data_IF_874155533600
#
_entry.id   IF_874155533600
#
_cell.length_a   1.000
_cell.length_b   1.000
_cell.length_c   1.000
_cell.angle_alpha   90.00
_cell.angle_beta   90.00
_cell.angle_gamma   90.00
#
_symmetry.space_group_name_H-M   'P 1'
#
loop_
_entity.id
_entity.type
_entity.pdbx_description
1 polymer ?
#
# COMPACT_ATOMS: atom_id res chain seq x y z
N UNK A 1 -19.66 -8.63 -30.99
CA UNK A 1 -19.06 -7.39 -31.30
C UNK A 1 -18.41 -7.16 -29.41
N UNK A 2 -16.84 -7.32 -29.58
CA UNK A 2 -16.12 -7.15 -28.26
C UNK A 2 -15.92 -5.34 -28.32
N UNK A 3 -16.72 -4.93 -26.62
CA UNK A 3 -16.95 -3.56 -26.10
C UNK A 3 -15.39 -3.24 -26.36
N UNK A 4 -14.63 -2.93 -26.98
CA UNK A 4 -13.38 -1.87 -26.95
C UNK A 4 -14.08 -1.13 -25.75
N UNK A 5 -13.55 -0.82 -24.63
CA UNK A 5 -13.80 0.01 -23.90
C UNK A 5 -12.72 1.03 -24.25
N UNK A 6 -12.62 2.26 -24.31
CA UNK A 6 -12.06 3.75 -24.71
C UNK A 6 -11.09 3.24 -23.17
N UNK A 7 -9.58 3.36 -23.70
CA UNK A 7 -8.68 3.60 -22.90
C UNK A 7 -8.69 4.81 -21.97
N UNK A 8 -9.41 4.77 -20.77
CA UNK A 8 -9.80 5.78 -20.39
C UNK A 8 -8.58 6.09 -19.05
N UNK A 9 -8.36 7.38 -19.24
CA UNK A 9 -7.36 8.30 -18.00
C UNK A 9 -8.16 7.68 -16.40
N UNK A 10 -7.05 7.98 -15.88
CA UNK A 10 -7.07 7.28 -14.50
C UNK A 10 -8.37 7.78 -13.88
N UNK A 11 -9.63 7.66 -13.18
CA UNK A 11 -10.50 7.76 -12.81
C UNK A 11 -11.07 8.02 -11.03
N UNK A 12 -11.01 9.00 -10.61
CA UNK A 12 -11.08 8.68 -8.99
C UNK A 12 -12.26 7.78 -8.99
N UNK A 13 -12.93 6.81 -9.56
CA UNK A 13 -13.47 5.76 -9.29
C UNK A 13 -12.30 4.41 -8.96
N UNK A 14 -11.09 4.13 -9.89
CA UNK A 14 -10.09 3.19 -9.79
C UNK A 14 -9.52 3.52 -8.05
N UNK A 15 -9.47 4.98 -8.03
CA UNK A 15 -9.02 5.20 -6.13
C UNK A 15 -10.03 4.22 -5.19
N UNK A 16 -11.30 3.75 -5.63
CA UNK A 16 -12.05 3.71 -4.64
C UNK A 16 -11.98 1.86 -4.19
N UNK A 17 -11.72 1.50 -5.49
CA UNK A 17 -11.27 -0.21 -5.90
C UNK A 17 -10.26 -0.92 -4.92
N UNK A 18 -8.99 0.69 -5.29
CA UNK A 18 -7.75 0.80 -4.76
C UNK A 18 -8.15 0.70 -2.85
N UNK A 19 -8.48 1.08 -2.66
CA UNK A 19 -8.98 1.47 -1.20
C UNK A 19 -9.41 -0.16 -0.73
N UNK A 20 -10.83 -0.23 -1.40
CA UNK A 20 -11.50 -1.57 -0.97
C UNK A 20 -10.88 -2.72 -0.54
N UNK A 21 -9.18 -3.05 -1.68
CA UNK A 21 -8.50 -3.89 -1.83
C UNK A 21 -7.45 -3.65 -0.80
N UNK A 22 -6.80 -2.55 -0.82
CA UNK A 22 -6.41 -2.04 0.32
C UNK A 22 -6.20 -2.46 1.21
N UNK A 23 -7.18 -1.89 1.81
CA UNK A 23 -8.13 -2.21 3.41
C UNK A 23 -8.52 -3.49 3.77
N UNK A 24 -8.97 -4.59 2.97
CA UNK A 24 -9.40 -5.59 3.31
C UNK A 24 -8.28 -6.39 3.37
N UNK A 25 -6.92 -6.55 2.60
CA UNK A 25 -5.74 -7.18 3.20
C UNK A 25 -4.80 -6.53 4.34
N UNK A 26 -5.17 -5.48 4.44
CA UNK A 26 -4.36 -4.31 5.38
C UNK A 26 -4.63 -5.20 6.60
N UNK A 27 -6.13 -5.19 7.05
CA UNK A 27 -7.05 -5.09 8.03
C UNK A 27 -6.63 -6.35 9.36
N UNK A 28 -6.09 -7.44 8.86
CA UNK A 28 -5.84 -8.37 9.59
C UNK A 28 -4.09 -8.28 10.08
N UNK A 29 -3.59 -8.08 8.85
CA UNK A 29 -2.11 -8.17 9.43
C UNK A 29 -1.61 -6.63 10.57
N UNK A 30 -2.28 -5.43 10.66
CA UNK A 30 -2.65 -4.63 11.70
C UNK A 30 -2.55 -4.33 12.62
N UNK A 31 -3.43 -6.13 13.18
CA UNK A 31 -3.99 -6.22 14.05
C UNK A 31 -2.97 -7.17 14.61
N UNK A 32 -1.59 -7.75 14.31
CA UNK A 32 -1.08 -8.97 14.79
C UNK A 32 0.31 -8.41 15.27
N UNK A 33 0.75 -9.40 16.74
CA UNK A 33 1.87 -9.16 17.26
C UNK A 33 3.31 -9.15 16.55
N UNK A 34 2.82 -10.08 15.46
CA UNK A 34 3.90 -10.09 14.64
C UNK A 34 5.22 -9.17 14.09
N UNK A 35 3.91 -8.57 13.16
CA UNK A 35 4.04 -7.35 12.31
C UNK A 35 4.77 -6.05 13.42
N UNK A 36 4.34 -6.01 14.45
CA UNK A 36 5.04 -5.03 15.15
C UNK A 36 6.14 -4.93 15.84
N UNK A 37 6.22 -7.24 16.35
CA UNK A 37 7.57 -6.83 16.73
C UNK A 37 8.40 -7.08 15.56
N UNK A 38 8.35 -7.55 14.81
CA UNK A 38 8.97 -7.48 13.02
C UNK A 38 9.26 -5.61 13.15
N UNK A 39 8.76 -4.98 13.41
CA UNK A 39 8.84 -3.47 12.99
C UNK A 39 10.07 -2.69 14.02
N UNK A 40 9.61 -3.46 15.21
CA UNK A 40 10.28 -2.67 16.41
C UNK A 40 12.18 -3.03 15.93
N UNK A 41 12.37 -4.70 15.34
CA UNK A 41 13.34 -5.24 15.23
C UNK A 41 14.61 -4.86 13.97
N UNK A 42 13.47 -3.84 12.98
CA UNK A 42 13.79 -3.42 11.75
C UNK A 42 14.69 -2.39 11.83
N UNK A 43 15.87 -2.66 10.97
CA UNK A 43 17.05 -1.75 10.61
C UNK A 43 16.64 -0.85 9.68
N UNK A 44 17.17 0.09 9.48
CA UNK A 44 17.21 1.00 8.15
C UNK A 44 17.48 0.42 6.45
N UNK A 45 18.11 -0.27 6.71
CA UNK A 45 18.47 -1.50 5.57
C UNK A 45 16.86 -2.35 5.04
N UNK A 46 16.49 -2.99 6.06
CA UNK A 46 15.37 -3.96 5.90
C UNK A 46 14.02 -3.14 5.74
N UNK A 47 14.01 -1.54 6.23
CA UNK A 47 13.10 -0.83 5.98
C UNK A 47 12.91 -0.54 4.44
N UNK A 48 14.55 0.18 3.74
CA UNK A 48 14.42 0.26 2.58
C UNK A 48 13.99 -0.90 1.66
N UNK A 49 14.61 -2.49 1.56
CA UNK A 49 14.43 -3.44 1.11
C UNK A 49 12.90 -3.54 1.25
N UNK A 50 12.15 -3.56 2.45
CA UNK A 50 10.90 -3.39 2.25
C UNK A 50 9.78 -2.65 1.72
N UNK A 51 10.51 -1.57 1.36
CA UNK A 51 9.69 -0.28 0.81
C UNK A 51 10.01 -0.78 -1.00
N UNK A 52 10.92 -0.96 -1.10
CA UNK A 52 11.29 -1.55 -2.63
C UNK A 52 10.82 -2.33 -2.95
N UNK A 53 10.43 -3.33 -2.35
CA UNK A 53 9.75 -4.77 -2.38
C UNK A 53 8.15 -3.89 -2.71
N UNK A 54 7.67 -3.50 -1.91
CA UNK A 54 6.24 -2.69 -2.05
C UNK A 54 5.80 -2.15 -3.27
N UNK A 55 7.08 -1.26 -4.02
CA UNK A 55 6.86 -0.26 -5.02
C UNK A 55 7.13 -1.16 -6.29
N UNK A 56 8.31 -2.10 -6.08
CA UNK A 56 8.51 -3.59 -7.69
C UNK A 56 7.41 -4.16 -7.56
N UNK A 57 5.91 -4.75 -6.57
CA UNK A 57 4.95 -5.99 -6.34
C UNK A 57 4.02 -4.60 -7.30
N UNK A 58 3.83 -3.51 -6.78
CA UNK A 58 2.83 -2.19 -6.94
C UNK A 58 2.84 -2.30 -8.38
N UNK A 59 4.18 -2.04 -9.24
CA UNK A 59 4.56 -1.70 -10.52
C UNK A 59 4.35 -2.50 -11.58
N UNK A 60 4.76 -4.09 -10.96
CA UNK A 60 4.76 -5.25 -11.49
C UNK A 60 3.25 -5.93 -11.78
N UNK A 61 2.59 -5.67 -10.26
CA UNK A 61 0.66 -6.24 -10.69
C UNK A 61 0.09 -4.86 -11.62
N UNK A 62 0.74 -3.48 -11.71
CA UNK A 62 -0.01 -2.61 -12.34
C UNK A 62 0.59 -3.01 -13.98
N UNK A 63 1.45 -3.06 -14.29
CA UNK A 63 2.23 -2.65 -15.33
C UNK A 63 2.50 -3.99 -16.46
N UNK A 64 3.01 -4.94 -15.25
CA UNK A 64 3.50 -6.42 -16.01
C UNK A 64 2.44 -7.42 -16.19
N UNK A 65 1.87 -7.69 -14.99
CA UNK A 65 0.59 -8.63 -14.86
C UNK A 65 -0.39 -8.05 -15.69
N UNK A 66 -1.32 -6.54 -15.73
CA UNK A 66 -2.37 -6.33 -15.94
C UNK A 66 -1.89 -5.93 -17.29
N UNK A 67 -1.07 -6.24 -18.24
CA UNK A 67 -0.71 -5.76 -19.07
C UNK A 67 -0.98 -4.25 -19.75
N UNK A 68 -0.40 -2.85 -19.49
CA UNK A 68 -0.58 -1.85 -19.08
C UNK A 68 0.33 -1.49 -19.90
N UNK A 69 0.73 -0.27 -20.55
CA UNK A 69 1.39 0.89 -20.72
C UNK A 69 1.64 1.83 -20.15
N UNK A 70 2.69 2.41 -18.67
CA UNK A 70 2.99 3.31 -18.32
C UNK A 70 2.99 4.63 -19.09
N UNK A 71 3.40 4.71 -20.40
CA UNK A 71 3.00 5.64 -21.24
C UNK A 71 1.81 6.13 -21.46
N UNK A 72 0.59 5.43 -21.17
CA UNK A 72 -1.16 5.76 -21.26
C UNK A 72 -1.87 6.56 -20.03
N UNK A 73 -0.72 6.37 -18.81
CA UNK A 73 -1.10 7.17 -17.11
C UNK A 73 -0.70 8.68 -17.57
N UNK A 74 -1.30 9.32 -16.70
CA UNK A 74 -1.59 11.20 -16.34
C UNK A 74 0.01 11.16 -15.41
N UNK A 75 0.91 11.27 -16.03
CA UNK A 75 2.22 11.47 -15.25
C UNK A 75 2.22 12.66 -14.08
N UNK A 76 2.68 12.38 -12.97
CA UNK A 76 3.21 13.11 -12.23
C UNK A 76 4.15 13.67 -11.93
N UNK A 77 5.27 14.55 -11.95
CA UNK A 77 6.55 14.27 -11.61
C UNK A 77 7.72 13.03 -12.43
N UNK A 78 6.89 12.73 -13.75
CA UNK A 78 7.44 11.46 -14.07
C UNK A 78 7.20 10.13 -13.54
N UNK A 79 6.29 10.65 -12.89
CA UNK A 79 5.82 8.85 -12.20
C UNK A 79 4.08 9.15 -12.84
N UNK A 80 3.54 7.49 -12.88
CA UNK A 80 2.24 7.28 -13.78
C UNK A 80 1.26 7.95 -12.53
N UNK A 81 0.27 8.59 -12.63
CA UNK A 81 -0.35 8.82 -11.40
C UNK A 81 -1.36 7.85 -10.78
N UNK A 82 -1.44 6.61 -11.43
CA UNK A 82 -2.06 5.81 -10.85
C UNK A 82 -1.14 4.89 -10.10
N UNK A 83 0.36 4.37 -10.44
CA UNK A 83 1.03 3.96 -9.39
C UNK A 83 1.46 4.71 -7.81
N UNK A 84 1.07 6.18 -8.37
CA UNK A 84 1.05 7.43 -7.05
C UNK A 84 -0.48 6.95 -6.06
N UNK A 85 -1.16 6.97 -6.93
CA UNK A 85 -2.61 6.18 -6.05
C UNK A 85 -2.87 5.23 -5.38
N UNK A 86 -1.71 4.06 -6.28
CA UNK A 86 -1.96 2.83 -5.46
C UNK A 86 -1.02 2.95 -4.59
N UNK A 87 0.41 3.71 -4.17
CA UNK A 87 0.92 3.26 -3.06
C UNK A 87 0.48 4.11 -2.06
N UNK A 88 -0.05 5.27 -2.41
CA UNK A 88 -0.83 5.92 -1.45
C UNK A 88 -1.86 5.72 -0.45
N UNK A 89 -2.19 4.78 -1.58
CA UNK A 89 -4.12 3.85 -1.08
C UNK A 89 -2.86 2.93 -0.06
N UNK A 90 -2.14 2.32 -0.64
CA UNK A 90 -1.63 0.97 0.28
C UNK A 90 -0.87 1.54 1.80
N UNK A 91 -0.24 2.33 1.67
CA UNK A 91 0.26 2.79 2.64
C UNK A 91 -0.80 3.05 3.53
N UNK A 92 -1.59 4.30 2.72
CA UNK A 92 -2.84 5.02 3.85
C UNK A 92 -3.36 4.51 4.03
N UNK A 93 -4.15 2.84 3.63
CA UNK A 93 -5.12 2.15 4.30
C UNK A 93 -4.40 1.60 5.66
N UNK A 94 -3.18 1.15 5.49
CA UNK A 94 -2.26 0.59 6.56
C UNK A 94 -2.34 1.77 8.00
N UNK A 95 -1.80 2.87 7.76
CA UNK A 95 -1.72 4.03 8.49
C UNK A 95 -3.11 4.38 9.23
N UNK A 96 -4.04 4.31 8.27
CA UNK A 96 -5.65 4.70 8.64
C UNK A 96 -6.15 3.27 9.42
N UNK A 97 -6.06 2.22 9.34
CA UNK A 97 -6.15 1.25 10.26
C UNK A 97 -5.73 0.67 11.30
N UNK A 98 -4.18 1.46 11.37
CA UNK A 98 -3.24 1.14 12.87
C UNK A 98 -3.49 2.26 13.57
N UNK A 99 -4.11 3.66 13.46
CA UNK A 99 -4.65 4.60 14.14
C UNK A 99 -6.34 4.12 14.58
N UNK A 100 -7.12 3.73 13.78
CA UNK A 100 -8.21 3.79 13.93
C UNK A 100 -8.82 2.79 15.06
N UNK A 101 -7.65 1.48 14.83
CA UNK A 101 -7.72 0.41 15.86
C UNK A 101 -6.53 0.70 17.19
N UNK A 102 -6.32 2.05 17.38
CA UNK A 102 -5.72 2.06 18.45
C UNK A 102 -4.27 1.26 18.67
N UNK A 103 -3.45 1.10 17.17
CA UNK A 103 -2.57 -0.12 17.30
C UNK A 103 -1.18 0.32 18.01
N UNK A 104 -0.75 1.36 17.50
CA UNK A 104 0.25 2.29 18.05
C UNK A 104 0.30 2.09 19.53
N UNK A 105 -0.76 2.09 20.06
CA UNK A 105 -0.99 2.53 21.50
C UNK A 105 -1.05 0.77 22.34
N UNK A 106 -1.58 -0.46 21.27
CA UNK A 106 -1.66 -1.51 21.98
C UNK A 106 -0.50 -2.28 21.90
N UNK A 107 0.33 -2.18 21.29
CA UNK A 107 1.59 -2.86 20.83
C UNK A 107 2.94 -2.28 21.57
N UNK A 108 3.20 -0.98 21.39
CA UNK A 108 4.05 0.08 21.87
C UNK A 108 3.80 0.52 22.86
N UNK A 109 3.07 -0.03 23.91
CA UNK A 109 2.87 0.75 25.04
C UNK A 109 4.03 0.88 26.38
N UNK A 110 4.88 0.56 25.84
CA UNK A 110 6.85 0.77 26.40
C UNK A 110 7.07 1.93 25.74
N UNK A 111 6.96 2.63 24.07
CA UNK A 111 7.12 3.80 23.30
C UNK A 111 6.49 4.94 23.68
N UNK A 112 7.49 6.09 23.44
CA UNK A 112 6.43 7.35 23.26
C UNK A 112 7.17 8.49 22.17
N UNK A 113 6.80 9.09 21.67
CA UNK A 113 7.12 10.27 20.94
C UNK A 113 7.80 9.91 20.05
N UNK A 114 8.93 10.23 19.35
CA UNK A 114 9.55 9.93 18.07
C UNK A 114 9.35 8.33 17.76
N UNK A 115 10.20 7.32 19.07
CA UNK A 115 10.11 6.44 18.84
C UNK A 115 9.10 5.43 18.33
N UNK A 116 8.16 5.52 18.88
CA UNK A 116 6.93 4.72 18.73
C UNK A 116 6.36 5.72 17.54
N UNK A 117 6.47 6.84 16.53
CA UNK A 117 6.41 7.07 15.40
C UNK A 117 7.55 5.88 14.69
N UNK A 118 8.09 6.08 14.65
CA UNK A 118 9.46 5.55 13.75
C UNK A 118 9.12 3.95 13.66
N UNK A 119 8.74 3.44 15.25
CA UNK A 119 8.48 1.71 14.84
C UNK A 119 6.90 1.59 13.87
N UNK A 120 5.89 2.53 14.28
CA UNK A 120 4.63 2.55 13.62
C UNK A 120 4.85 3.08 11.79
N UNK A 121 5.71 3.74 11.40
CA UNK A 121 6.20 4.18 9.95
C UNK A 121 6.96 2.75 9.81
N UNK A 122 7.39 1.94 10.13
CA UNK A 122 7.93 0.54 10.14
C UNK A 122 6.81 -0.39 9.84
N UNK A 123 6.22 -0.44 10.84
CA UNK A 123 5.06 -1.53 10.57
C UNK A 123 3.88 -1.13 9.42
N UNK A 124 4.20 -0.03 9.47
CA UNK A 124 3.08 0.36 7.85
C UNK A 124 3.52 0.10 6.64
N UNK A 125 5.18 0.30 6.63
CA UNK A 125 5.84 -0.48 5.55
C UNK A 125 5.72 -1.85 5.47
N UNK A 126 5.49 -2.84 6.50
CA UNK A 126 5.57 -4.16 6.34
C UNK A 126 4.06 -4.50 6.04
N UNK A 127 2.78 -4.27 6.34
CA UNK A 127 1.40 -3.72 6.73
C UNK A 127 1.55 -3.75 5.19
N UNK A 128 1.88 -2.75 4.56
CA UNK A 128 1.76 -2.16 2.61
C UNK A 128 2.19 -3.14 2.21
N UNK A 129 3.23 -4.42 2.04
CA UNK A 129 3.39 -5.79 1.15
C UNK A 129 2.04 -6.31 0.82
N UNK A 130 1.34 -6.10 2.08
CA UNK A 130 0.10 -7.09 1.90
C UNK A 130 -1.05 -6.37 1.16
N UNK A 131 -1.25 -4.97 1.97
CA UNK A 131 -2.23 -4.02 0.68
C UNK A 131 -2.37 -3.91 -0.49
N UNK A 132 -0.29 -3.57 -0.47
CA UNK A 132 -0.33 -3.35 -2.20
C UNK A 132 -1.03 -4.32 -3.43
N UNK A 133 -0.88 -5.77 -2.64
CA UNK A 133 -1.55 -6.33 -3.89
C UNK A 133 -3.09 -6.93 -3.57
N UNK A 134 -3.27 -6.22 -2.63
CA UNK A 134 -4.76 -6.39 -2.44
C UNK A 134 -5.49 -4.92 -3.71
N UNK A 135 -5.14 -4.04 -3.18
CA UNK A 135 -5.13 -2.84 -3.65
C UNK A 135 -5.34 -2.88 -5.70
N UNK A 136 -3.76 -3.33 -5.53
CA UNK A 136 -3.43 -4.00 -7.06
C UNK A 136 -4.25 -4.80 -8.26
N UNK A 137 -5.24 -6.02 -6.87
CA UNK A 137 -5.99 -7.25 -7.69
C UNK A 137 -7.23 -6.23 -7.83
N UNK A 138 -7.43 -5.35 -6.67
CA UNK A 138 -9.42 -4.60 -7.12
C UNK A 138 -9.14 -3.92 -7.61
N UNK A 139 -8.00 -3.09 -8.31
CA UNK A 139 -7.76 -2.23 -9.55
C UNK A 139 -8.05 -3.04 -10.84
N UNK A 140 -7.38 -4.36 -10.81
CA UNK A 140 -6.86 -4.77 -12.10
C UNK A 140 -8.25 -5.72 -12.61
N UNK A 141 -9.38 -6.30 -11.09
CA UNK A 141 -10.22 -6.85 -11.95
C UNK A 141 -11.57 -6.39 -11.87
N UNK A 142 -12.06 -5.00 -11.21
CA UNK A 142 -12.98 -4.28 -11.60
C UNK A 142 -12.97 -2.90 -12.33
#
# INVERSE_FOLDING_TARGET
MRRIRPRGQFRLADSAQQVVGGFLLAGPFVVTEEVWTLARDMNLLQLLLTVTIVFAIGYAALYKAAGRDPDDDRELAGIPARFLSLMLVSYGSVAILAVAFGAPGTFLDDLAGVEMLVVTLRAIAVGAVFSVVGAATADSVF
#
